data_IF_131489175226
#
_entry.id   IF_131489175226
#
_cell.length_a   1.000
_cell.length_b   1.000
_cell.length_c   1.000
_cell.angle_alpha   90.00
_cell.angle_beta   90.00
_cell.angle_gamma   90.00
#
_symmetry.space_group_name_H-M   'P 1'
#
loop_
_entity.id
_entity.type
_entity.pdbx_description
1 polymer ?
#
# COMPACT_ATOMS: atom_id res chain seq x y z
N UNK A 1 -48.85 -63.77 0.01
CA UNK A 1 -47.71 -63.22 0.47
C UNK A 1 -47.66 -61.54 0.47
N UNK A 2 -47.76 -61.28 -0.50
CA UNK A 2 -47.92 -59.42 -0.14
C UNK A 2 -48.16 -58.68 0.54
N UNK A 3 -49.23 -59.18 1.41
CA UNK A 3 -49.27 -58.29 2.92
C UNK A 3 -48.34 -58.71 4.10
N UNK A 4 -47.65 -59.76 3.86
CA UNK A 4 -46.41 -59.62 4.81
C UNK A 4 -44.99 -58.96 4.58
N UNK A 5 -44.66 -58.95 3.28
CA UNK A 5 -43.83 -58.37 2.30
C UNK A 5 -44.23 -56.51 2.67
N UNK A 6 -45.25 -55.92 2.74
CA UNK A 6 -45.58 -54.91 2.99
C UNK A 6 -45.67 -54.56 4.30
N UNK A 7 -46.35 -55.31 5.38
CA UNK A 7 -45.48 -55.15 6.89
C UNK A 7 -44.52 -55.69 7.41
N UNK A 8 -43.21 -55.98 7.15
CA UNK A 8 -42.04 -56.10 7.12
C UNK A 8 -41.42 -54.77 6.30
N UNK A 9 -41.70 -54.02 5.29
CA UNK A 9 -41.13 -53.40 4.70
C UNK A 9 -41.31 -51.95 5.57
N UNK A 10 -42.72 -51.93 6.37
CA UNK A 10 -43.41 -51.22 7.65
C UNK A 10 -42.26 -50.97 8.81
N UNK A 11 -42.04 -52.43 9.08
CA UNK A 11 -41.02 -52.44 10.23
C UNK A 11 -40.01 -51.81 10.36
N UNK A 12 -39.21 -51.62 8.76
CA UNK A 12 -38.12 -51.98 8.80
C UNK A 12 -37.56 -50.16 8.40
N UNK A 13 -38.70 -49.61 7.89
CA UNK A 13 -38.71 -48.39 8.22
C UNK A 13 -38.64 -47.21 9.19
N UNK A 14 -39.84 -47.92 10.30
CA UNK A 14 -40.03 -47.74 11.81
C UNK A 14 -38.25 -47.74 12.68
N UNK A 15 -37.81 -49.10 12.14
CA UNK A 15 -36.53 -49.46 12.89
C UNK A 15 -35.68 -48.16 12.32
N UNK A 16 -35.74 -47.79 10.89
CA UNK A 16 -34.63 -46.74 10.65
C UNK A 16 -35.16 -45.33 11.50
N UNK A 17 -36.32 -45.06 11.36
CA UNK A 17 -36.27 -43.91 12.10
C UNK A 17 -36.29 -43.72 13.87
N UNK A 18 -36.48 -44.96 14.02
CA UNK A 18 -35.71 -44.91 15.67
C UNK A 18 -34.37 -44.84 15.60
N UNK A 19 -33.97 -45.51 14.69
CA UNK A 19 -32.32 -45.42 14.64
C UNK A 19 -31.45 -44.20 14.62
N UNK A 20 -32.41 -43.12 13.48
CA UNK A 20 -32.24 -41.73 13.20
C UNK A 20 -32.07 -40.75 13.90
N UNK A 21 -33.22 -41.24 15.20
CA UNK A 21 -33.80 -40.12 16.14
C UNK A 21 -32.79 -40.54 17.56
N UNK A 22 -32.17 -41.60 17.42
CA UNK A 22 -31.25 -42.26 18.64
C UNK A 22 -28.98 -41.87 18.43
N UNK A 23 -29.27 -42.06 17.09
CA UNK A 23 -27.93 -41.66 16.43
C UNK A 23 -27.66 -39.78 16.57
N UNK A 24 -28.93 -38.87 17.29
CA UNK A 24 -28.05 -37.81 17.54
C UNK A 24 -28.15 -36.79 16.70
N UNK A 25 -27.59 -37.04 15.31
CA UNK A 25 -28.13 -36.56 13.71
C UNK A 25 -28.74 -35.27 13.71
N UNK A 26 -29.71 -35.47 14.20
CA UNK A 26 -30.84 -34.61 14.28
C UNK A 26 -30.84 -33.50 15.44
N UNK A 27 -30.40 -33.72 16.46
CA UNK A 27 -29.93 -33.03 17.76
C UNK A 27 -29.59 -31.78 17.16
N UNK A 28 -30.23 -30.73 17.12
CA UNK A 28 -29.14 -29.16 16.89
C UNK A 28 -28.27 -28.55 17.37
N UNK A 29 -27.71 -30.00 18.61
CA UNK A 29 -26.47 -29.32 19.95
C UNK A 29 -25.90 -29.67 18.85
N UNK A 30 -24.91 -28.84 17.82
CA UNK A 30 -23.41 -28.57 17.73
C UNK A 30 -23.09 -27.74 18.38
N UNK A 31 -22.59 -28.66 20.01
CA UNK A 31 -21.80 -28.42 20.67
C UNK A 31 -20.58 -28.12 20.13
N UNK A 32 -19.82 -27.28 18.84
CA UNK A 32 -18.63 -26.95 18.59
C UNK A 32 -17.58 -26.98 19.77
N UNK A 33 -16.44 -27.78 20.17
CA UNK A 33 -15.67 -28.21 21.39
C UNK A 33 -15.25 -26.55 21.31
N UNK A 34 -15.99 -25.65 22.14
CA UNK A 34 -15.22 -24.39 22.47
C UNK A 34 -14.44 -24.24 23.59
N UNK A 35 -13.48 -25.55 23.71
CA UNK A 35 -12.16 -25.79 24.86
C UNK A 35 -11.33 -24.72 23.92
N UNK A 36 -10.56 -24.36 25.03
CA UNK A 36 -9.47 -23.01 24.77
C UNK A 36 -9.72 -21.99 24.27
N UNK A 37 -10.85 -21.76 23.88
CA UNK A 37 -11.09 -20.56 22.47
C UNK A 37 -11.18 -19.29 23.97
N UNK A 38 -11.23 -19.39 25.51
CA UNK A 38 -11.49 -18.08 26.61
C UNK A 38 -10.62 -16.77 25.74
N UNK A 39 -9.45 -16.77 26.24
CA UNK A 39 -8.50 -15.84 25.69
C UNK A 39 -8.50 -14.96 24.22
N UNK A 40 -9.62 -15.56 23.46
CA UNK A 40 -9.47 -15.34 22.19
C UNK A 40 -10.83 -14.00 22.72
N UNK A 41 -11.84 -13.86 23.67
CA UNK A 41 -12.98 -13.76 23.57
C UNK A 41 -12.47 -12.13 24.30
N UNK A 42 -11.41 -11.86 24.92
CA UNK A 42 -10.88 -10.62 25.02
C UNK A 42 -9.15 -10.60 24.89
N UNK A 43 -9.04 -10.13 23.64
CA UNK A 43 -7.92 -10.09 23.33
C UNK A 43 -6.45 -9.22 23.08
N UNK A 44 -6.80 -7.90 24.51
CA UNK A 44 -6.22 -7.30 24.49
C UNK A 44 -6.17 -5.99 23.74
N UNK A 45 -5.49 -4.75 23.45
CA UNK A 45 -5.30 -3.43 23.21
C UNK A 45 -4.33 -3.85 22.36
N UNK A 46 -4.10 -3.70 21.17
CA UNK A 46 -3.13 -4.04 19.90
C UNK A 46 -2.03 -2.29 20.11
N UNK A 47 -1.15 -2.55 19.55
CA UNK A 47 -0.61 -1.29 18.79
C UNK A 47 -1.00 -0.97 18.01
N UNK A 48 -1.42 0.42 17.70
CA UNK A 48 -1.56 1.12 16.55
C UNK A 48 -1.22 0.67 14.71
N UNK A 49 0.17 0.15 15.01
CA UNK A 49 0.93 -0.62 13.99
C UNK A 49 0.57 -2.45 13.92
N UNK A 50 -0.29 -2.37 14.59
CA UNK A 50 -1.46 -3.74 14.36
C UNK A 50 -2.67 -4.06 13.30
N UNK A 51 -2.82 -2.74 13.29
CA UNK A 51 -4.45 -2.15 12.73
C UNK A 51 -4.39 -1.29 11.59
N UNK A 52 -3.18 -0.60 11.34
CA UNK A 52 -3.18 0.36 10.40
C UNK A 52 -1.55 0.48 9.58
N UNK A 53 -1.20 0.38 8.63
CA UNK A 53 -0.01 -0.04 8.26
C UNK A 53 1.24 1.53 7.94
N UNK A 54 2.35 1.32 8.33
CA UNK A 54 2.85 2.53 8.64
C UNK A 54 3.23 3.56 8.19
N UNK A 55 2.31 3.89 6.98
CA UNK A 55 2.80 5.25 6.35
C UNK A 55 1.11 6.32 6.26
N UNK A 56 0.44 5.68 7.16
CA UNK A 56 -1.61 6.14 6.89
C UNK A 56 -1.21 7.62 6.86
N UNK A 57 -0.53 8.07 7.57
CA UNK A 57 -0.39 9.64 8.02
C UNK A 57 0.39 10.55 7.01
N UNK A 58 0.72 9.50 6.01
CA UNK A 58 1.60 9.84 5.34
C UNK A 58 1.09 9.75 3.78
N UNK A 59 -0.22 8.51 3.72
CA UNK A 59 -0.89 7.94 2.39
C UNK A 59 -1.59 7.78 2.96
N UNK A 60 -2.81 7.99 2.39
CA UNK A 60 -4.36 7.62 2.11
C UNK A 60 -4.42 6.02 2.37
N UNK A 61 -4.38 5.39 3.36
CA UNK A 61 -5.33 3.91 3.79
C UNK A 61 -6.14 3.57 2.88
N UNK A 62 -5.46 2.02 2.13
CA UNK A 62 -6.43 2.22 1.19
C UNK A 62 -8.04 1.26 2.26
N UNK A 63 -7.54 0.60 3.07
CA UNK A 63 -8.72 -0.07 4.02
C UNK A 63 -8.68 -1.57 3.88
N UNK A 64 -8.38 -2.17 2.54
CA UNK A 64 -8.25 -3.21 2.03
C UNK A 64 -7.56 -4.10 3.31
N UNK A 65 -7.58 -5.90 3.53
CA UNK A 65 -7.17 -6.79 4.01
C UNK A 65 -7.28 -7.57 2.38
N UNK A 66 -6.92 -7.27 1.47
CA UNK A 66 -6.73 -8.23 0.11
C UNK A 66 -5.60 -7.77 -0.34
N UNK A 67 -4.99 -8.65 -1.62
CA UNK A 67 -4.40 -8.17 -2.82
C UNK A 67 -5.13 -6.95 -3.55
N UNK A 68 -4.32 -6.14 -4.50
CA UNK A 68 -4.83 -5.12 -5.51
C UNK A 68 -5.08 -6.26 -6.71
N UNK A 69 -5.92 -5.84 -7.40
CA UNK A 69 -6.05 -6.25 -9.19
C UNK A 69 -4.92 -6.29 -10.23
N UNK A 70 -3.61 -5.69 -9.68
CA UNK A 70 -3.44 -5.45 -10.52
C UNK A 70 -1.74 -6.08 -11.23
N UNK A 71 -1.63 -6.08 -12.26
CA UNK A 71 -0.54 -7.34 -13.21
C UNK A 71 0.11 -6.34 -13.62
N UNK A 72 1.68 -6.94 -13.84
CA UNK A 72 3.12 -6.33 -14.20
C UNK A 72 2.79 -4.84 -15.53
N UNK A 73 1.99 -5.23 -16.16
CA UNK A 73 1.35 -3.84 -17.06
C UNK A 73 0.83 -3.07 -16.48
N UNK A 74 0.06 -3.27 -14.94
CA UNK A 74 -0.57 -1.87 -14.59
C UNK A 74 0.52 -1.37 -13.67
N UNK A 75 1.70 -1.92 -13.54
CA UNK A 75 2.54 -1.35 -12.45
C UNK A 75 3.87 -0.65 -12.88
N UNK A 76 4.62 -1.22 -14.07
CA UNK A 76 5.72 -0.63 -15.07
C UNK A 76 5.62 0.77 -15.00
N UNK A 77 4.62 1.43 -15.54
CA UNK A 77 4.63 3.05 -15.42
C UNK A 77 5.23 3.40 -13.78
N UNK A 78 5.06 2.83 -13.12
CA UNK A 78 5.41 3.72 -11.22
C UNK A 78 7.30 3.56 -11.24
N UNK A 79 7.65 2.78 -11.80
CA UNK A 79 9.09 2.70 -11.76
C UNK A 79 9.93 4.33 -12.48
N UNK A 80 10.60 4.91 -11.66
CA UNK A 80 11.13 6.31 -11.91
C UNK A 80 11.78 6.33 -13.18
N UNK A 81 11.79 5.46 -13.62
CA UNK A 81 12.81 5.29 -15.17
C UNK A 81 12.58 6.13 -16.09
N UNK A 82 12.57 7.09 -16.23
CA UNK A 82 11.69 8.12 -17.08
C UNK A 82 12.54 8.06 -18.29
N UNK A 83 12.76 8.42 -19.34
CA UNK A 83 13.36 8.12 -20.90
C UNK A 83 14.42 9.82 -20.58
N UNK A 84 15.60 9.10 -21.00
CA UNK A 84 16.77 10.54 -21.36
C UNK A 84 16.06 11.25 -22.04
N UNK A 85 15.92 12.80 -22.02
CA UNK A 85 15.45 13.46 -22.90
C UNK A 85 13.92 13.84 -23.08
N UNK A 86 13.10 13.36 -21.86
CA UNK A 86 11.81 14.21 -21.46
C UNK A 86 11.89 15.73 -21.94
N UNK A 87 11.08 16.30 -22.61
CA UNK A 87 10.94 17.49 -22.66
C UNK A 87 10.24 18.26 -21.57
N UNK A 88 10.01 17.91 -20.21
CA UNK A 88 9.50 18.01 -18.84
C UNK A 88 10.77 17.59 -18.12
N UNK A 89 11.49 18.60 -17.40
CA UNK A 89 12.78 18.03 -16.31
C UNK A 89 11.96 17.74 -15.17
N UNK A 90 11.69 16.47 -15.62
CA UNK A 90 11.04 15.29 -14.26
C UNK A 90 12.80 14.71 -14.40
N UNK A 91 13.27 14.24 -13.02
CA UNK A 91 13.92 13.39 -12.80
C UNK A 91 14.09 12.09 -12.57
N UNK A 92 14.60 10.91 -11.80
CA UNK A 92 14.38 9.97 -11.71
C UNK A 92 14.27 9.93 -10.20
N UNK A 93 14.92 10.98 -9.49
CA UNK A 93 14.78 11.66 -8.28
C UNK A 93 13.62 12.20 -7.67
N UNK A 94 12.27 11.99 -8.04
CA UNK A 94 11.00 12.37 -7.09
C UNK A 94 10.92 12.68 -5.96
N UNK A 95 10.68 13.91 -6.08
CA UNK A 95 10.41 14.96 -4.85
C UNK A 95 9.07 14.22 -4.30
N UNK A 96 7.67 14.09 -4.72
CA UNK A 96 6.79 14.47 -4.76
C UNK A 96 6.13 12.94 -4.87
N UNK A 97 5.77 11.46 -4.36
CA UNK A 97 5.44 10.54 -4.83
C UNK A 97 3.84 10.63 -3.90
N UNK A 98 3.22 10.08 -5.30
CA UNK A 98 1.61 9.68 -5.17
C UNK A 98 1.47 8.79 -3.98
N UNK A 99 2.22 7.60 -4.53
CA UNK A 99 2.08 6.27 -3.37
C UNK A 99 3.69 6.07 -2.65
N UNK A 100 3.32 5.24 -1.60
CA UNK A 100 4.87 4.43 -1.38
C UNK A 100 5.79 3.45 -2.43
N UNK A 101 4.74 2.84 -3.47
CA UNK A 101 4.71 1.86 -3.65
C UNK A 101 5.28 1.86 -5.02
N UNK A 102 6.70 1.95 -5.54
CA UNK A 102 7.06 2.46 -6.83
C UNK A 102 7.20 1.25 -7.94
N UNK A 103 6.27 0.21 -7.57
CA UNK A 103 6.56 -0.94 -8.89
C UNK A 103 7.43 -1.78 -8.01
N UNK A 104 8.50 -1.90 -7.38
CA UNK A 104 9.47 -3.40 -7.12
C UNK A 104 8.92 -3.86 -6.23
N UNK A 105 7.48 -4.25 -6.11
CA UNK A 105 6.80 -5.16 -5.34
C UNK A 105 7.05 -6.42 -5.99
N UNK A 106 6.96 -7.26 -4.53
CA UNK A 106 7.33 -8.96 -5.00
C UNK A 106 6.50 -9.88 -5.95
N UNK A 107 5.23 -8.93 -5.95
CA UNK A 107 4.67 -9.02 -6.95
C UNK A 107 3.46 -8.15 -7.30
N UNK A 108 2.90 -7.98 -8.13
CA UNK A 108 2.28 -6.65 -8.82
C UNK A 108 1.05 -6.89 -8.53
N UNK A 109 0.17 -8.06 -7.70
CA UNK A 109 -0.94 -7.66 -6.89
C UNK A 109 -0.75 -6.98 -5.41
N UNK A 110 1.07 -7.19 -4.84
CA UNK A 110 1.05 -6.50 -3.55
C UNK A 110 1.38 -5.01 -4.09
N UNK A 111 1.89 -4.35 -4.95
CA UNK A 111 1.45 -2.70 -5.32
C UNK A 111 0.15 -2.55 -5.11
N UNK A 112 0.19 -1.37 -4.52
CA UNK A 112 -1.26 -0.68 -4.56
C UNK A 112 -2.18 -1.29 -3.62
N UNK A 113 -2.17 -2.70 -2.68
CA UNK A 113 -2.75 -3.16 -1.92
C UNK A 113 -2.94 -2.51 -0.78
N UNK A 114 -1.88 -1.43 -0.46
CA UNK A 114 -2.12 -0.89 0.92
C UNK A 114 -2.44 0.27 1.20
N UNK A 115 -2.27 1.40 0.28
CA UNK A 115 -2.21 2.65 -0.07
C UNK A 115 -3.25 3.37 -1.22
N UNK A 116 -3.82 4.28 -0.90
CA UNK A 116 -4.35 5.10 -2.15
C UNK A 116 -3.08 6.09 -2.59
N UNK A 117 -2.96 6.14 -3.84
CA UNK A 117 -2.83 7.41 -4.70
C UNK A 117 -3.31 8.79 -3.99
N UNK A 118 -2.28 9.54 -3.32
CA UNK A 118 -2.53 11.02 -2.72
C UNK A 118 -2.11 12.15 -4.24
N UNK A 119 -3.04 13.06 -3.72
CA UNK A 119 -2.68 14.52 -4.78
C UNK A 119 -1.25 14.81 -4.67
N UNK A 120 -0.57 15.28 -5.21
CA UNK A 120 1.08 15.36 -5.05
C UNK A 120 0.97 16.88 -6.25
N UNK A 121 2.18 17.37 -5.41
CA UNK A 121 2.76 18.14 -6.33
C UNK A 121 3.59 18.29 -7.46
N UNK A 122 3.94 18.71 -8.32
CA UNK A 122 4.26 18.45 -10.09
C UNK A 122 5.89 18.06 -9.28
N UNK A 123 6.45 16.62 -10.26
CA UNK A 123 8.10 16.18 -10.27
C UNK A 123 8.65 17.20 -11.10
N UNK A 124 7.74 18.20 -12.00
CA UNK A 124 8.11 18.84 -13.39
C UNK A 124 8.93 19.46 -12.53
N UNK A 125 10.41 19.69 -12.91
CA UNK A 125 11.35 21.12 -12.61
C UNK A 125 10.31 22.15 -13.75
N UNK A 126 10.80 23.72 -13.57
CA UNK A 126 10.28 24.39 -14.22
C UNK A 126 11.25 25.39 -13.85
N UNK A 127 12.13 25.66 -15.22
CA UNK A 127 13.19 26.44 -14.69
C UNK A 127 13.04 27.84 -14.17
N UNK A 128 13.28 28.19 -13.14
CA UNK A 128 13.39 29.67 -12.77
C UNK A 128 14.04 30.68 -13.88
N UNK A 129 13.33 31.67 -13.90
CA UNK A 129 13.72 34.15 -15.45
C UNK A 129 14.38 35.27 -16.54
N UNK A 130 14.19 35.19 -17.69
CA UNK A 130 14.34 36.86 -18.03
C UNK A 130 13.68 37.37 -17.08
N UNK A 131 14.54 37.97 -16.37
CA UNK A 131 14.03 38.70 -14.89
C UNK A 131 13.61 39.48 -15.38
N UNK A 132 12.53 40.54 -14.79
CA UNK A 132 12.02 41.50 -15.32
C UNK A 132 13.89 42.82 -15.37
N UNK A 133 13.51 43.37 -16.55
CA UNK A 133 14.84 44.48 -17.23
C UNK A 133 14.56 45.73 -15.98
N UNK A 134 13.36 45.65 -14.95
CA UNK A 134 13.99 46.41 -13.64
C UNK A 134 14.76 46.29 -12.58
N UNK A 135 14.80 45.02 -13.18
CA UNK A 135 16.49 44.61 -12.39
C UNK A 135 17.76 44.43 -12.54
N UNK A 136 18.57 45.81 -11.60
CA UNK A 136 20.07 46.20 -12.43
C UNK A 136 21.34 45.01 -11.71
N UNK A 137 21.47 44.50 -12.67
CA UNK A 137 23.22 44.00 -12.73
C UNK A 137 23.77 42.56 -13.24
N UNK A 138 24.17 41.63 -12.47
CA UNK A 138 24.52 40.03 -12.79
C UNK A 138 23.79 39.58 -11.79
N UNK A 139 23.89 38.30 -13.04
CA UNK A 139 22.89 37.52 -12.44
C UNK A 139 22.80 35.74 -11.37
N UNK A 140 22.24 35.88 -10.55
CA UNK A 140 22.22 34.73 -9.44
C UNK A 140 21.04 34.25 -9.92
N UNK A 141 20.77 33.36 -10.13
CA UNK A 141 19.64 31.94 -10.77
C UNK A 141 18.92 32.81 -12.06
N UNK A 142 17.95 33.85 -11.94
CA UNK A 142 17.21 34.12 -12.82
C UNK A 142 17.65 35.91 -12.85
N UNK A 143 18.12 36.51 -11.85
CA UNK A 143 18.69 37.84 -10.95
C UNK A 143 19.38 38.92 -12.10
N UNK A 144 19.50 39.63 -11.16
CA UNK A 144 20.69 40.87 -11.40
C UNK A 144 21.07 41.57 -10.27
N UNK A 145 21.80 41.68 -9.86
CA UNK A 145 22.97 42.97 -9.06
C UNK A 145 24.29 43.53 -9.72
N UNK A 146 24.38 45.04 -9.94
CA UNK A 146 25.20 45.83 -10.78
C UNK A 146 26.70 45.65 -10.64
N UNK A 147 27.31 45.00 -9.34
CA UNK A 147 29.01 44.72 -9.55
C UNK A 147 29.06 43.45 -8.89
N UNK A 148 30.16 43.07 -9.12
CA UNK A 148 30.85 41.53 -8.58
C UNK A 148 31.18 41.20 -7.48
N UNK A 149 30.09 40.66 -6.59
CA UNK A 149 30.18 40.62 -5.07
C UNK A 149 31.62 39.67 -4.98
N UNK A 150 32.15 38.44 -5.21
CA UNK A 150 33.29 38.19 -5.37
C UNK A 150 34.44 38.62 -5.28
N UNK A 151 34.75 40.11 -4.57
CA UNK A 151 36.23 40.43 -4.49
C UNK A 151 36.79 40.00 -2.45
N UNK A 152 35.94 39.40 -2.10
CA UNK A 152 36.01 39.12 -0.56
C UNK A 152 37.00 37.78 -0.67
N UNK A 153 38.10 37.58 0.67
CA UNK A 153 38.77 36.44 0.90
C UNK A 153 37.64 35.13 0.87
N UNK A 154 38.10 34.64 0.45
CA UNK A 154 36.91 32.76 -0.06
C UNK A 154 36.64 32.12 1.77
N UNK A 155 35.44 32.26 1.86
CA UNK A 155 34.51 32.10 3.40
C UNK A 155 34.92 30.59 3.50
N UNK A 156 36.07 29.88 3.55
CA UNK A 156 36.38 28.78 4.47
C UNK A 156 38.26 28.68 4.55
N UNK A 157 38.07 27.63 5.77
CA UNK A 157 40.02 27.75 6.53
C UNK A 157 40.51 27.04 4.80
N UNK A 158 41.92 27.27 4.37
CA UNK A 158 42.25 26.41 3.32
C UNK A 158 42.89 25.48 4.05
N UNK A 159 42.57 24.76 3.02
CA UNK A 159 42.94 22.89 3.35
C UNK A 159 44.55 22.70 2.85
N UNK A 160 45.12 22.60 4.72
CA UNK A 160 46.89 22.15 4.26
C UNK A 160 46.91 21.43 2.82
N UNK A 161 47.65 21.88 1.96
CA UNK A 161 48.48 21.25 0.86
C UNK A 161 49.09 20.53 1.05
N UNK A 162 48.91 18.84 1.31
CA UNK A 162 50.00 17.99 1.40
C UNK A 162 51.21 17.82 0.74
N UNK A 163 52.21 17.92 1.53
CA UNK A 163 54.12 18.02 1.38
C UNK A 163 54.60 16.63 1.46
#
# INVERSE_FOLDING_TARGET
MTKMKIFFGILIFIIICISLNNSGIFSGNNKFLKEGLQNLANPGEYPYSTEYPLLEGSYPYTGSKTVSNKDYNDIWMKYPVFPVGSYAQMTNNLRYWSNPDDGECIRADMCDALYKDKEVLSNVIQPLGPVPETMSGVRVNYYNTDQNLFLGPQAGPELPVFA
#
